data_IF_619477093905
#
_entry.id   IF_619477093905
#
_cell.length_a   1.000
_cell.length_b   1.000
_cell.length_c   1.000
_cell.angle_alpha   90.00
_cell.angle_beta   90.00
_cell.angle_gamma   90.00
#
_symmetry.space_group_name_H-M   'P 1'
#
loop_
_entity.id
_entity.type
_entity.pdbx_description
1 polymer ?
#
# COMPACT_ATOMS: atom_id res chain seq x y z
N UNK A 1 -16.30 8.50 -28.89
CA UNK A 1 -15.56 9.06 -28.51
C UNK A 1 -14.43 8.39 -27.99
N UNK A 2 -13.64 8.33 -28.29
CA UNK A 2 -13.07 7.70 -27.22
C UNK A 2 -12.49 8.37 -26.27
N UNK A 3 -12.05 7.85 -24.93
CA UNK A 3 -12.11 8.17 -24.01
C UNK A 3 -10.74 8.19 -23.77
N UNK A 4 -10.09 9.25 -23.61
CA UNK A 4 -8.72 9.52 -23.68
C UNK A 4 -8.17 9.18 -22.01
N UNK A 5 -7.85 8.90 -21.59
CA UNK A 5 -7.09 8.41 -20.55
C UNK A 5 -6.68 9.85 -19.80
N UNK A 6 -7.05 10.85 -19.28
CA UNK A 6 -6.65 11.99 -19.17
C UNK A 6 -5.84 11.80 -16.88
N UNK A 7 -4.93 12.05 -17.02
CA UNK A 7 -4.74 12.11 -15.51
C UNK A 7 -5.51 13.13 -14.81
N UNK A 8 -6.00 12.40 -13.58
CA UNK A 8 -6.64 13.58 -13.15
C UNK A 8 -6.05 13.94 -11.53
N UNK A 9 -4.71 13.61 -11.50
CA UNK A 9 -3.84 13.88 -10.02
C UNK A 9 -2.28 14.08 -10.78
N UNK A 10 -1.84 14.59 -9.41
CA UNK A 10 -0.42 14.85 -9.93
C UNK A 10 0.26 14.40 -8.31
N UNK A 11 1.73 13.37 -8.92
CA UNK A 11 2.34 12.84 -7.55
C UNK A 11 3.20 13.86 -7.50
N UNK A 12 4.07 14.73 -7.11
CA UNK A 12 4.76 15.63 -7.48
C UNK A 12 4.77 16.39 -9.03
N UNK A 13 5.79 16.43 -9.62
CA UNK A 13 5.77 16.82 -10.55
C UNK A 13 5.13 15.77 -11.63
N UNK A 14 4.51 14.53 -11.48
CA UNK A 14 3.90 13.80 -12.57
C UNK A 14 2.69 13.44 -12.66
N UNK A 15 1.78 13.25 -13.51
CA UNK A 15 0.32 13.64 -13.17
C UNK A 15 -0.05 11.65 -13.47
N UNK A 16 -0.84 11.25 -12.80
CA UNK A 16 -1.38 10.47 -12.52
C UNK A 16 -3.13 9.58 -13.00
N UNK A 17 -3.18 8.91 -12.71
CA UNK A 17 -4.74 8.44 -13.07
C UNK A 17 -5.40 7.71 -11.30
N UNK A 18 -5.83 8.49 -11.10
CA UNK A 18 -6.53 8.21 -9.14
C UNK A 18 -7.38 6.91 -9.72
N UNK A 19 -7.90 6.70 -10.74
CA UNK A 19 -8.93 5.31 -10.27
C UNK A 19 -7.80 4.10 -10.61
N UNK A 20 -6.66 4.10 -11.08
CA UNK A 20 -6.05 3.03 -11.32
C UNK A 20 -4.59 2.78 -10.10
N UNK A 21 -4.27 3.86 -9.67
CA UNK A 21 -2.77 4.26 -9.67
C UNK A 21 -2.81 5.23 -7.96
N UNK A 22 -2.32 5.22 -7.40
CA UNK A 22 -1.76 6.05 -6.37
C UNK A 22 -0.72 6.72 -5.79
N UNK A 23 -0.52 7.43 -5.48
CA UNK A 23 0.32 8.15 -4.81
C UNK A 23 0.83 8.30 -3.55
N UNK A 24 2.30 7.87 -3.09
CA UNK A 24 2.57 7.73 -1.82
C UNK A 24 3.79 8.54 -1.55
N UNK A 25 3.87 8.97 -0.67
CA UNK A 25 5.36 9.59 -0.13
C UNK A 25 6.17 9.08 0.59
N UNK A 26 7.51 8.38 -0.11
CA UNK A 26 7.83 6.95 0.40
C UNK A 26 9.14 8.11 1.19
N UNK A 27 9.27 7.41 2.54
CA UNK A 27 10.16 8.18 3.27
C UNK A 27 11.43 8.40 3.00
N UNK A 28 12.29 7.22 2.33
CA UNK A 28 13.45 7.41 1.82
C UNK A 28 13.71 7.78 0.68
N UNK A 29 12.73 8.84 -0.23
CA UNK A 29 12.83 9.35 -1.29
C UNK A 29 12.61 10.97 -1.19
N UNK A 30 12.88 11.33 -1.84
CA UNK A 30 12.57 12.61 -1.59
C UNK A 30 11.57 13.02 -2.79
N UNK A 31 11.34 12.90 -3.16
CA UNK A 31 9.58 12.83 -4.55
C UNK A 31 9.06 11.76 -4.12
N UNK A 32 7.56 11.64 -4.33
CA UNK A 32 6.58 10.89 -3.95
C UNK A 32 6.82 10.28 -5.26
N UNK A 33 6.28 8.93 -5.27
CA UNK A 33 6.08 7.58 -5.70
C UNK A 33 4.71 6.87 -6.48
N UNK A 34 4.47 6.53 -7.48
CA UNK A 34 3.26 6.38 -8.23
C UNK A 34 3.22 4.76 -8.31
N UNK A 35 2.27 4.33 -7.85
CA UNK A 35 1.90 2.89 -7.21
C UNK A 35 0.53 2.84 -7.67
N UNK A 36 0.78 1.00 -8.30
CA UNK A 36 -0.31 0.34 -8.94
C UNK A 36 -1.55 0.37 -8.35
N UNK A 37 -2.54 0.62 -7.84
CA UNK A 37 -3.64 0.15 -6.44
C UNK A 37 -3.84 -1.39 -6.68
N UNK A 38 -3.96 -1.86 -8.03
CA UNK A 38 -4.37 -3.12 -8.28
C UNK A 38 -3.53 -4.02 -7.38
N UNK A 39 -2.32 -3.89 -7.29
CA UNK A 39 -1.04 -5.10 -6.40
C UNK A 39 -0.51 -4.29 -5.82
N UNK A 40 -0.20 -3.03 -5.34
CA UNK A 40 0.24 -2.38 -4.33
C UNK A 40 -0.65 -1.31 -3.26
N UNK A 41 0.09 -0.84 -2.12
CA UNK A 41 -0.54 0.01 -1.33
C UNK A 41 0.98 0.81 -0.74
N UNK A 42 0.17 2.14 -0.06
CA UNK A 42 1.17 3.17 0.39
C UNK A 42 0.71 3.08 1.57
N UNK A 43 1.81 2.67 2.36
CA UNK A 43 1.49 2.26 3.65
C UNK A 43 2.80 2.44 5.10
N UNK A 44 2.09 4.15 5.57
CA UNK A 44 3.23 4.49 6.58
C UNK A 44 3.96 5.58 5.37
N UNK A 45 4.50 5.61 4.16
CA UNK A 45 5.39 5.83 3.65
C UNK A 45 6.29 4.99 3.08
N UNK A 46 5.70 3.71 2.95
CA UNK A 46 6.66 2.49 1.94
C UNK A 46 5.32 2.02 1.60
N UNK A 47 5.76 1.51 0.13
CA UNK A 47 5.10 0.71 -0.78
C UNK A 47 5.29 -0.63 -0.71
N UNK A 48 4.06 -1.97 -0.58
CA UNK A 48 3.77 -2.30 -0.25
C UNK A 48 3.39 -3.42 -0.71
N UNK A 49 3.17 -4.70 -1.27
CA UNK A 49 2.29 -5.50 -2.28
C UNK A 49 1.40 -5.97 -1.62
N UNK A 50 0.32 -6.20 -2.05
CA UNK A 50 -0.37 -6.27 -1.44
C UNK A 50 -0.97 -7.83 -1.87
N UNK A 51 -0.01 -8.48 -2.07
CA UNK A 51 -0.76 -10.02 -2.34
C UNK A 51 0.48 -10.63 -1.33
N UNK A 52 1.74 -10.19 -0.45
CA UNK A 52 2.48 -10.53 0.81
C UNK A 52 2.59 -10.01 1.85
N UNK A 53 1.87 -8.53 1.66
CA UNK A 53 2.35 -7.87 2.74
C UNK A 53 1.05 -7.27 3.25
N UNK A 54 0.35 -6.62 4.29
CA UNK A 54 -0.27 -6.13 4.95
C UNK A 54 -0.08 -4.52 5.46
N UNK A 55 -0.91 -3.80 5.52
CA UNK A 55 -0.73 -2.51 6.88
C UNK A 55 -1.53 -2.24 7.66
N UNK A 56 -0.42 -2.20 8.99
CA UNK A 56 -1.48 -2.10 10.34
C UNK A 56 -0.83 -1.16 10.97
N UNK A 57 -2.11 0.20 10.76
CA UNK A 57 -1.22 1.61 11.59
C UNK A 57 -0.36 1.87 10.88
N UNK A 58 -0.02 1.77 9.29
CA UNK A 58 1.03 2.71 8.97
C UNK A 58 2.13 1.37 9.12
N UNK A 59 2.22 0.62 9.42
CA UNK A 59 3.78 -0.74 9.52
C UNK A 59 3.37 -1.54 8.29
N UNK A 60 4.22 -1.36 8.01
CA UNK A 60 3.89 -2.94 6.76
C UNK A 60 4.38 -4.23 8.00
N UNK A 61 3.84 -4.93 7.24
CA UNK A 61 3.74 -6.51 8.23
C UNK A 61 3.81 -7.94 6.82
N UNK A 62 4.26 -8.83 6.71
CA UNK A 62 3.83 -10.00 6.16
C UNK A 62 2.78 -10.84 6.61
N UNK A 63 2.26 -11.19 5.49
CA UNK A 63 0.90 -12.00 6.13
C UNK A 63 1.01 -12.85 5.93
N UNK A 64 1.85 -13.62 5.79
CA UNK A 64 1.87 -15.36 6.60
C UNK A 64 2.37 -15.55 7.63
N UNK A 65 2.95 -14.21 7.91
CA UNK A 65 3.58 -14.58 9.54
C UNK A 65 2.84 -14.13 10.49
N UNK A 66 1.85 -12.82 10.24
CA UNK A 66 1.61 -11.94 10.71
C UNK A 66 0.59 -11.54 10.62
N UNK A 67 -0.16 -10.94 11.82
CA UNK A 67 -1.81 -10.47 11.70
C UNK A 67 -1.47 -9.07 11.93
N UNK A 68 -2.80 -8.04 11.64
CA UNK A 68 -2.97 -6.85 12.70
C UNK A 68 -4.13 -6.93 13.00
N UNK A 69 -3.57 -6.71 14.67
CA UNK A 69 -5.33 -6.79 15.74
C UNK A 69 -5.37 -5.58 16.63
N UNK A 70 -6.10 -4.98 15.88
CA UNK A 70 -6.23 -3.68 16.84
C UNK A 70 -5.22 -2.64 16.74
N UNK A 71 -4.67 -2.39 15.54
CA UNK A 71 -3.36 -1.65 15.40
C UNK A 71 -2.10 -2.24 15.92
N UNK A 72 -2.43 -3.26 16.45
CA UNK A 72 -1.15 -4.17 17.05
C UNK A 72 -0.48 -5.57 15.79
N UNK A 73 0.22 -5.67 15.41
CA UNK A 73 1.16 -6.51 14.30
C UNK A 73 1.66 -7.93 15.13
N UNK A 74 0.49 -8.76 15.25
CA UNK A 74 1.03 -9.97 16.19
C UNK A 74 1.28 -11.57 15.04
N UNK A 75 1.92 -12.12 15.78
CA UNK A 75 2.34 -13.11 15.17
C UNK A 75 1.14 -14.04 14.77
N UNK A 76 0.94 -14.56 13.34
CA UNK A 76 -0.04 -15.20 12.96
C UNK A 76 0.09 -17.10 13.47
N UNK A 77 1.59 -17.59 13.81
CA UNK A 77 1.42 -18.37 13.98
C UNK A 77 1.36 -18.93 15.28
N UNK A 78 0.68 -17.81 16.23
CA UNK A 78 0.67 -18.52 17.25
C UNK A 78 -0.57 -18.55 17.51
N UNK A 79 -1.72 -18.37 16.82
CA UNK A 79 -3.00 -18.63 16.97
C UNK A 79 -3.21 -19.73 17.56
N UNK A 80 -3.98 -19.38 18.83
CA UNK A 80 -4.17 -20.53 19.72
C UNK A 80 -5.77 -21.32 19.44
N UNK A 81 -6.17 -20.40 19.11
CA UNK A 81 -7.53 -21.29 18.82
C UNK A 81 -7.73 -22.45 17.78
N UNK A 82 -6.93 -22.22 17.67
CA UNK A 82 -6.67 -22.85 17.18
C UNK A 82 -6.94 -24.00 17.73
N UNK A 83 -6.97 -24.45 17.57
CA UNK A 83 -7.12 -25.63 18.31
C UNK A 83 -7.60 -25.93 18.50
#
# INVERSE_FOLDING_TARGET
MERVHHPNACCGANPYDRETKGCCKVVSRDIPVVFTKMYQDCCGGHIIDKQGQGCCKNKPFNLESHDCCEGDITDASIFPGEF
#
